data_IF_075213333151
#
_entry.id   IF_075213333151
#
_cell.length_a   1.000
_cell.length_b   1.000
_cell.length_c   1.000
_cell.angle_alpha   90.00
_cell.angle_beta   90.00
_cell.angle_gamma   90.00
#
_symmetry.space_group_name_H-M   'P 1'
#
loop_
_entity.id
_entity.type
_entity.pdbx_description
1 polymer ?
#
# COMPACT_ATOMS: atom_id res chain seq x y z
N UNK A 1 -56.45 -12.87 -2.07
CA UNK A 1 -56.46 -14.12 -0.94
C UNK A 1 -54.92 -15.03 -1.42
N UNK A 2 -54.27 -15.00 -0.54
CA UNK A 2 -54.15 -15.03 0.58
C UNK A 2 -53.10 -14.39 1.17
N UNK A 3 -52.70 -13.84 2.22
CA UNK A 3 -51.07 -13.31 3.03
C UNK A 3 -50.87 -14.65 4.07
N UNK A 4 -49.88 -14.57 3.71
CA UNK A 4 -48.87 -15.25 5.02
C UNK A 4 -48.03 -14.43 5.88
N UNK A 5 -48.21 -13.96 6.79
CA UNK A 5 -47.29 -13.45 7.66
C UNK A 5 -46.59 -14.71 8.19
N UNK A 6 -44.67 -13.58 8.17
CA UNK A 6 -44.08 -14.56 8.92
C UNK A 6 -43.78 -13.53 10.35
N UNK A 7 -43.14 -14.31 11.31
CA UNK A 7 -43.04 -13.90 12.18
C UNK A 7 -41.66 -13.45 12.82
N UNK A 8 -42.09 -12.31 13.72
CA UNK A 8 -41.13 -11.36 14.39
C UNK A 8 -40.28 -11.86 15.61
N UNK A 9 -39.03 -12.18 15.49
CA UNK A 9 -37.78 -12.94 16.52
C UNK A 9 -37.85 -11.59 17.55
N UNK A 10 -38.38 -10.83 18.33
CA UNK A 10 -37.46 -10.03 19.87
C UNK A 10 -36.68 -10.64 20.33
N UNK A 11 -35.64 -9.81 20.15
CA UNK A 11 -34.69 -9.78 21.39
C UNK A 11 -34.63 -9.26 22.69
N UNK A 12 -34.70 -9.72 23.60
CA UNK A 12 -34.97 -9.34 25.13
C UNK A 12 -33.53 -8.84 25.11
N UNK A 13 -33.15 -7.91 25.29
CA UNK A 13 -31.61 -7.33 26.08
C UNK A 13 -31.48 -7.49 27.89
N UNK A 14 -30.99 -8.65 28.42
CA UNK A 14 -30.59 -8.48 29.81
C UNK A 14 -29.85 -7.57 30.32
N UNK A 15 -29.82 -6.92 30.81
CA UNK A 15 -28.55 -6.08 31.40
C UNK A 15 -28.69 -6.84 32.70
N UNK A 16 -27.30 -6.99 32.90
CA UNK A 16 -26.93 -7.97 34.68
C UNK A 16 -26.13 -6.47 35.56
N UNK A 17 -26.68 -5.74 36.07
CA UNK A 17 -26.14 -4.97 37.38
C UNK A 17 -24.87 -5.92 37.85
N UNK A 18 -23.98 -5.08 37.91
CA UNK A 18 -22.57 -5.94 39.24
C UNK A 18 -22.60 -4.84 39.92
N UNK A 19 -22.95 -5.21 41.25
CA UNK A 19 -23.04 -4.77 42.32
C UNK A 19 -21.66 -4.48 43.24
N UNK A 20 -21.07 -3.49 42.90
CA UNK A 20 -19.67 -3.44 44.28
C UNK A 20 -20.08 -3.47 45.15
N UNK A 21 -19.66 -4.64 46.74
CA UNK A 21 -20.11 -4.13 47.41
C UNK A 21 -18.38 -3.83 48.24
N UNK A 22 -18.45 -2.68 49.27
CA UNK A 22 -17.48 -2.24 49.72
C UNK A 22 -17.69 -2.82 51.09
N UNK A 23 -16.59 -3.57 51.58
CA UNK A 23 -16.21 -4.10 52.83
C UNK A 23 -15.09 -3.07 53.56
N UNK A 24 -15.87 -2.57 54.72
CA UNK A 24 -14.80 -1.43 55.22
C UNK A 24 -14.92 -2.12 56.63
N UNK A 25 -13.36 -2.80 56.69
CA UNK A 25 -12.94 -3.17 57.88
C UNK A 25 -12.59 -2.45 59.04
N UNK A 26 -13.36 -1.97 60.12
CA UNK A 26 -12.67 -1.60 61.80
C UNK A 26 -11.98 -2.40 62.31
N UNK A 27 -10.89 -2.06 62.52
CA UNK A 27 -10.30 -2.67 63.96
C UNK A 27 -10.73 -1.28 64.93
N UNK A 28 -11.14 -1.54 65.92
CA UNK A 28 -10.67 -1.32 67.15
C UNK A 28 -9.53 -1.60 68.04
N UNK A 29 -8.89 -1.17 68.55
CA UNK A 29 -7.98 -1.90 69.99
C UNK A 29 -7.58 -0.72 70.47
N UNK A 30 -7.71 -0.82 71.88
CA UNK A 30 -7.34 0.11 72.99
C UNK A 30 -5.82 -0.06 73.43
N UNK A 31 -5.37 1.01 74.12
CA UNK A 31 -4.72 0.50 75.26
C UNK A 31 -3.19 1.15 74.90
N UNK A 32 -3.10 2.38 76.09
CA UNK A 32 -2.09 2.42 76.99
C UNK A 32 -0.84 3.03 76.52
N UNK A 33 -0.59 4.06 77.52
CA UNK A 33 0.75 5.15 78.01
C UNK A 33 1.44 5.59 76.78
N UNK A 34 1.58 7.17 77.55
CA UNK A 34 2.60 8.16 77.78
C UNK A 34 3.79 8.05 76.96
N UNK A 35 4.56 8.47 76.41
CA UNK A 35 5.61 9.38 76.43
C UNK A 35 5.76 10.15 75.24
N UNK A 36 6.54 11.54 75.63
CA UNK A 36 6.58 12.24 75.11
C UNK A 36 7.86 12.69 74.02
N UNK A 37 7.34 12.59 72.41
CA UNK A 37 8.69 13.10 71.86
C UNK A 37 8.09 13.64 70.35
N UNK A 38 8.67 14.88 70.26
CA UNK A 38 8.36 15.91 69.38
C UNK A 38 9.32 14.78 68.17
N UNK A 39 8.46 14.47 67.06
CA UNK A 39 8.71 14.04 65.92
C UNK A 39 7.76 15.06 64.86
N UNK A 40 8.79 16.07 64.00
CA UNK A 40 8.32 16.78 63.10
C UNK A 40 7.63 15.52 61.76
N UNK A 41 6.34 15.67 61.45
CA UNK A 41 6.16 14.97 60.93
C UNK A 41 6.70 15.28 59.15
N UNK A 42 7.59 14.73 58.32
CA UNK A 42 7.82 15.02 57.23
C UNK A 42 6.84 14.51 56.67
N UNK A 43 6.26 15.52 55.67
CA UNK A 43 5.41 15.52 54.43
C UNK A 43 6.15 14.76 53.31
N UNK A 44 6.23 13.27 53.16
CA UNK A 44 6.46 12.95 52.06
C UNK A 44 6.61 13.36 50.56
N UNK A 45 6.57 14.24 49.89
CA UNK A 45 6.16 14.76 48.66
C UNK A 45 6.20 13.41 47.67
N UNK A 46 5.49 12.67 47.19
CA UNK A 46 5.72 12.02 46.23
C UNK A 46 5.61 12.68 44.68
N UNK A 47 7.01 13.18 44.25
CA UNK A 47 6.97 13.54 43.44
C UNK A 47 6.52 12.47 42.06
N UNK A 48 5.07 12.55 41.25
CA UNK A 48 5.05 11.94 40.29
C UNK A 48 6.28 11.91 39.18
N UNK A 49 7.13 11.24 38.78
CA UNK A 49 7.85 11.52 37.36
C UNK A 49 6.98 10.88 36.85
N UNK A 50 6.59 11.20 35.60
CA UNK A 50 5.70 11.13 34.54
C UNK A 50 7.32 10.16 33.56
N UNK A 51 6.47 8.76 33.25
CA UNK A 51 7.74 7.93 32.54
C UNK A 51 8.32 8.57 31.41
N UNK A 52 8.85 9.54 31.40
CA UNK A 52 9.72 10.01 30.07
C UNK A 52 10.31 8.53 29.35
N UNK A 53 9.29 8.37 28.41
CA UNK A 53 9.89 7.25 27.63
C UNK A 53 11.08 7.65 26.31
N UNK A 54 12.47 7.64 27.18
CA UNK A 54 13.74 7.58 26.39
C UNK A 54 13.59 6.55 25.63
N UNK A 55 13.32 6.63 24.13
CA UNK A 55 14.04 6.37 22.89
C UNK A 55 15.18 6.77 22.99
N UNK A 56 16.11 5.42 23.95
CA UNK A 56 17.38 5.65 22.99
C UNK A 56 17.56 5.27 21.11
N UNK A 57 18.12 6.31 20.79
CA UNK A 57 18.40 6.07 19.39
C UNK A 57 19.61 5.81 19.60
N UNK A 58 19.57 4.50 18.89
CA UNK A 58 21.25 3.91 19.05
C UNK A 58 22.24 5.04 18.10
N UNK A 59 23.19 5.16 18.42
CA UNK A 59 24.42 5.99 17.64
C UNK A 59 24.02 6.00 16.05
N UNK A 60 23.51 5.01 15.58
CA UNK A 60 23.09 5.23 14.00
C UNK A 60 21.47 5.65 13.99
N UNK A 61 20.92 5.80 15.02
CA UNK A 61 19.19 5.42 14.99
C UNK A 61 18.40 6.21 13.57
N UNK A 62 16.95 5.58 13.49
CA UNK A 62 16.00 6.50 12.93
C UNK A 62 16.00 7.66 14.18
N UNK A 63 15.42 8.70 13.87
CA UNK A 63 15.50 10.01 14.05
C UNK A 63 14.21 10.25 13.72
N UNK A 64 12.76 9.64 14.29
CA UNK A 64 11.12 10.00 13.59
C UNK A 64 11.02 12.06 13.80
N UNK A 65 11.53 12.85 15.02
CA UNK A 65 11.72 13.90 14.97
C UNK A 65 12.08 14.53 13.87
N UNK A 66 13.39 13.98 13.58
CA UNK A 66 14.38 15.04 12.49
C UNK A 66 13.30 14.58 11.21
N UNK A 67 12.99 13.55 10.70
CA UNK A 67 12.18 12.87 10.15
C UNK A 67 10.73 13.59 9.33
N UNK A 68 10.11 14.09 10.46
CA UNK A 68 8.93 14.56 10.83
C UNK A 68 9.17 16.07 10.28
N UNK A 69 10.31 16.65 10.85
CA UNK A 69 10.43 18.24 10.91
C UNK A 69 10.82 18.77 9.48
N UNK A 70 11.87 17.48 8.65
CA UNK A 70 12.34 17.92 7.47
C UNK A 70 11.80 17.45 6.70
N UNK A 71 10.71 16.80 6.53
CA UNK A 71 9.78 16.06 5.62
C UNK A 71 8.71 16.78 5.36
N UNK A 72 7.59 17.14 6.89
CA UNK A 72 6.10 17.58 6.52
C UNK A 72 6.04 18.93 6.16
N UNK A 73 7.03 20.08 5.86
CA UNK A 73 6.82 21.36 5.10
C UNK A 73 6.13 20.30 3.97
N UNK A 74 6.51 19.73 3.32
CA UNK A 74 6.70 19.33 1.91
C UNK A 74 5.32 18.37 1.73
N UNK A 75 4.79 18.22 2.64
CA UNK A 75 3.21 17.15 2.76
C UNK A 75 1.74 17.98 2.64
N UNK A 76 1.36 17.87 1.81
CA UNK A 76 -0.23 18.81 1.52
C UNK A 76 -0.95 17.73 1.83
N UNK A 77 -2.13 18.32 1.57
CA UNK A 77 -3.59 17.82 2.18
C UNK A 77 -4.05 17.91 0.61
N UNK A 78 -4.88 17.26 -0.19
CA UNK A 78 -5.51 17.20 -1.50
C UNK A 78 -7.28 17.08 -1.67
N UNK A 79 -8.00 17.98 -1.62
CA UNK A 79 -9.15 18.13 -1.62
C UNK A 79 -9.71 17.72 -3.42
N UNK A 80 -10.28 16.93 -3.58
CA UNK A 80 -10.83 16.63 -4.88
C UNK A 80 -12.55 16.71 -4.76
N UNK A 81 -12.94 17.41 -5.93
CA UNK A 81 -14.13 17.59 -5.95
C UNK A 81 -14.97 16.70 -7.35
N UNK A 82 -15.83 16.04 -6.99
CA UNK A 82 -15.91 15.09 -8.49
C UNK A 82 -17.82 15.80 -8.86
N UNK A 83 -17.93 15.44 -10.11
CA UNK A 83 -19.20 15.91 -10.84
C UNK A 83 -20.35 14.82 -10.59
N UNK A 84 -21.39 15.65 -10.55
CA UNK A 84 -22.83 15.04 -10.34
C UNK A 84 -22.95 15.12 -9.01
N UNK A 85 -22.38 15.25 -8.13
CA UNK A 85 -22.54 15.23 -6.55
C UNK A 85 -22.29 14.07 -5.96
N UNK A 86 -21.10 13.43 -6.49
CA UNK A 86 -20.05 12.16 -5.86
C UNK A 86 -19.57 12.50 -4.71
N UNK A 87 -19.54 13.58 -3.75
CA UNK A 87 -19.12 14.07 -2.86
C UNK A 87 -17.81 14.77 -3.18
N UNK A 88 -16.84 14.93 -1.92
CA UNK A 88 -15.40 15.20 -1.75
C UNK A 88 -14.24 14.00 -1.22
N UNK A 89 -13.28 13.71 -1.63
CA UNK A 89 -12.40 12.92 -1.17
C UNK A 89 -11.57 13.78 -1.15
N UNK A 90 -10.56 13.40 0.21
CA UNK A 90 -9.48 13.89 0.88
C UNK A 90 -8.69 12.62 1.09
N UNK A 91 -6.99 13.34 0.88
CA UNK A 91 -5.90 12.49 0.91
C UNK A 91 -5.01 13.28 1.32
N UNK A 92 -3.63 12.79 1.16
CA UNK A 92 -2.17 13.55 1.08
C UNK A 92 -1.26 13.44 -0.22
N UNK A 93 0.11 14.18 -0.26
CA UNK A 93 0.23 14.51 -1.13
C UNK A 93 1.74 14.90 -0.89
N UNK A 94 2.56 15.10 -1.46
CA UNK A 94 3.91 15.60 -1.35
C UNK A 94 4.31 16.23 -2.35
N UNK A 95 5.57 17.41 -2.11
CA UNK A 95 5.93 18.35 -3.39
C UNK A 95 7.25 17.65 -3.98
N UNK A 96 7.11 17.43 -5.40
CA UNK A 96 8.18 16.74 -6.11
C UNK A 96 9.06 17.80 -6.14
N UNK A 97 8.99 18.74 -6.24
CA UNK A 97 9.57 20.20 -7.08
C UNK A 97 9.55 21.32 -7.29
N UNK A 98 10.57 22.45 -7.13
CA UNK A 98 10.19 24.03 -6.83
C UNK A 98 9.19 24.54 -7.75
N UNK A 99 9.40 23.54 -8.96
CA UNK A 99 8.23 23.80 -9.90
C UNK A 99 6.93 23.99 -9.75
N UNK A 100 6.14 23.35 -8.55
CA UNK A 100 4.98 23.07 -8.08
C UNK A 100 4.21 21.91 -8.22
N UNK A 101 5.27 20.76 -9.11
CA UNK A 101 4.66 19.19 -9.21
C UNK A 101 4.16 19.23 -7.68
N UNK A 102 3.46 17.96 -7.76
CA UNK A 102 3.16 17.34 -6.73
C UNK A 102 2.52 15.90 -6.91
N UNK A 103 2.60 14.66 -6.05
CA UNK A 103 2.62 13.33 -6.11
C UNK A 103 1.82 12.93 -5.23
N UNK A 104 0.91 12.39 -5.65
CA UNK A 104 -0.48 11.84 -4.53
C UNK A 104 -0.94 10.51 -5.53
N UNK A 105 -1.91 9.44 -4.92
CA UNK A 105 -2.69 8.60 -5.07
C UNK A 105 -3.57 8.92 -6.34
N UNK A 106 -3.24 8.13 -7.04
CA UNK A 106 -4.44 8.32 -8.36
C UNK A 106 -6.46 7.92 -7.74
N UNK A 107 -6.15 7.13 -7.12
CA UNK A 107 -7.56 7.23 -5.97
C UNK A 107 -8.42 8.35 -5.41
N UNK A 108 -6.85 9.29 -4.82
CA UNK A 108 -7.53 10.88 -4.42
C UNK A 108 -8.28 11.54 -5.67
N UNK A 109 -7.87 11.49 -6.61
CA UNK A 109 -8.40 12.44 -7.67
C UNK A 109 -9.09 11.78 -8.57
N UNK A 110 -9.09 10.51 -8.58
CA UNK A 110 -10.50 9.66 -9.33
C UNK A 110 -11.79 9.28 -9.03
N UNK A 111 -12.68 9.43 -10.02
CA UNK A 111 -14.10 8.92 -9.09
C UNK A 111 -14.05 7.28 -9.50
N UNK A 112 -14.18 6.81 -8.15
CA UNK A 112 -14.36 5.02 -8.07
C UNK A 112 -15.58 4.20 -8.63
N UNK A 113 -16.41 4.98 -8.32
CA UNK A 113 -18.19 4.92 -8.26
C UNK A 113 -18.95 4.88 -9.72
N UNK A 114 -17.92 5.27 -10.71
CA UNK A 114 -18.25 5.33 -12.28
C UNK A 114 -17.66 4.38 -13.20
N UNK A 115 -17.09 2.80 -12.75
CA UNK A 115 -16.63 2.10 -13.64
C UNK A 115 -15.19 2.51 -14.57
N UNK A 116 -15.26 3.91 -14.91
CA UNK A 116 -14.76 4.73 -15.77
C UNK A 116 -13.79 5.60 -15.40
N UNK A 117 -13.76 5.46 -14.22
CA UNK A 117 -12.02 6.27 -13.44
C UNK A 117 -12.00 7.64 -13.95
N UNK A 118 -13.20 9.04 -13.39
CA UNK A 118 -12.76 9.67 -14.15
C UNK A 118 -12.26 10.53 -13.26
N UNK A 119 -11.31 11.63 -13.81
CA UNK A 119 -10.40 12.59 -12.92
C UNK A 119 -11.57 13.44 -12.26
N UNK A 120 -11.29 13.71 -11.10
CA UNK A 120 -12.10 15.01 -10.37
C UNK A 120 -12.13 16.38 -11.41
N UNK A 121 -13.48 17.15 -11.13
CA UNK A 121 -13.75 18.17 -11.11
C UNK A 121 -12.69 19.41 -10.76
N UNK A 122 -12.53 19.89 -10.26
CA UNK A 122 -11.51 20.33 -9.16
C UNK A 122 -10.75 19.59 -8.15
N UNK A 123 -9.53 20.06 -8.35
CA UNK A 123 -8.47 19.73 -6.91
C UNK A 123 -7.84 21.13 -6.72
N UNK A 124 -8.32 20.66 -5.09
CA UNK A 124 -7.06 21.76 -4.17
C UNK A 124 -5.94 21.17 -3.23
N UNK A 125 -5.03 21.30 -3.19
CA UNK A 125 -3.79 21.96 -2.43
C UNK A 125 -4.00 22.38 -1.17
N UNK A 126 -4.15 22.22 0.18
CA UNK A 126 -4.23 22.65 1.40
C UNK A 126 -2.35 22.38 1.72
N UNK A 127 -1.46 23.80 2.15
CA UNK A 127 -0.15 23.47 3.03
C UNK A 127 0.14 23.73 3.98
N UNK A 128 0.72 23.34 4.79
CA UNK A 128 0.99 23.29 6.40
C UNK A 128 0.68 24.60 6.87
N UNK A 129 0.92 25.78 6.28
CA UNK A 129 0.91 27.23 6.80
C UNK A 129 -1.16 27.60 6.31
N UNK A 130 -2.22 26.43 6.15
CA UNK A 130 -3.16 27.06 5.57
C UNK A 130 -3.57 27.43 4.37
N UNK A 131 -2.42 28.17 3.66
CA UNK A 131 -2.80 28.50 2.35
C UNK A 131 -3.36 27.15 1.39
N UNK A 132 -4.48 27.62 0.50
CA UNK A 132 -5.47 26.30 -0.24
C UNK A 132 -5.21 27.08 -1.49
N UNK A 133 -4.72 26.46 -2.44
CA UNK A 133 -4.57 26.53 -4.49
C UNK A 133 -5.57 25.54 -4.94
N UNK A 134 -5.84 26.05 -6.02
CA UNK A 134 -5.74 25.24 -7.39
C UNK A 134 -5.03 24.41 -7.85
N UNK A 135 -5.42 23.22 -8.08
CA UNK A 135 -4.15 22.20 -8.82
C UNK A 135 -4.76 21.73 -10.05
N UNK A 136 -3.82 22.01 -11.20
CA UNK A 136 -4.02 20.55 -12.17
C UNK A 136 -4.16 19.33 -12.59
N UNK A 137 -4.66 18.43 -12.68
CA UNK A 137 -4.28 16.81 -12.57
C UNK A 137 -3.86 16.92 -14.36
N UNK A 138 -1.81 16.74 -14.14
CA UNK A 138 -1.19 16.58 -15.43
C UNK A 138 -2.02 15.26 -16.06
N UNK A 139 -1.63 14.34 -15.57
CA UNK A 139 -2.23 12.62 -15.43
C UNK A 139 -2.49 11.60 -14.36
N UNK A 140 -2.46 10.75 -14.49
CA UNK A 140 -2.66 9.83 -13.25
C UNK A 140 -3.31 8.22 -14.15
N UNK A 141 -2.19 7.32 -13.66
CA UNK A 141 -1.95 6.05 -13.84
C UNK A 141 -2.30 5.29 -13.02
N UNK A 142 -3.54 4.56 -13.24
CA UNK A 142 -4.34 3.67 -12.61
C UNK A 142 -4.06 2.32 -11.95
N UNK A 143 -2.60 2.05 -12.81
CA UNK A 143 -2.10 0.67 -12.70
C UNK A 143 -1.49 0.58 -11.53
N UNK A 144 -0.28 1.90 -11.21
CA UNK A 144 0.33 1.59 -10.32
C UNK A 144 -0.23 2.73 -9.15
N UNK A 145 -1.34 3.22 -8.86
CA UNK A 145 -2.14 3.87 -8.13
C UNK A 145 -1.53 5.70 -7.83
N UNK A 146 -0.86 6.15 -9.22
CA UNK A 146 0.23 7.49 -9.04
C UNK A 146 -0.68 8.71 -9.91
N UNK A 147 -1.06 9.77 -9.32
CA UNK A 147 -0.95 11.15 -9.84
C UNK A 147 -0.35 11.60 -9.80
N UNK A 148 -0.29 12.51 -11.07
CA UNK A 148 0.69 14.10 -11.08
C UNK A 148 -0.28 15.07 -11.11
N UNK A 149 -0.12 16.22 -10.06
CA UNK A 149 -0.63 17.21 -9.95
C UNK A 149 -0.15 18.37 -10.27
N UNK A 150 0.05 19.30 -10.77
CA UNK A 150 0.64 20.66 -10.89
C UNK A 150 -0.07 22.11 -10.16
N UNK A 151 0.52 22.88 -9.32
CA UNK A 151 0.25 24.33 -9.22
C UNK A 151 0.94 25.40 -9.78
N UNK A 152 0.58 26.41 -9.36
CA UNK A 152 1.20 27.47 -10.11
C UNK A 152 2.39 28.25 -8.76
N UNK A 153 3.72 28.12 -8.83
CA UNK A 153 4.49 28.29 -8.11
C UNK A 153 4.40 29.38 -7.11
N UNK A 154 3.73 30.92 -7.64
CA UNK A 154 4.68 31.95 -7.05
C UNK A 154 4.02 32.46 -6.16
N UNK A 155 4.87 32.78 -5.03
CA UNK A 155 3.97 33.44 -3.85
C UNK A 155 4.06 31.65 -2.83
N UNK A 156 4.45 31.21 -3.20
CA UNK A 156 4.77 29.60 -1.89
C UNK A 156 6.26 29.50 -1.94
N UNK A 157 6.74 28.96 -0.82
CA UNK A 157 7.58 28.74 -0.16
C UNK A 157 7.28 26.89 -0.22
N UNK A 158 8.10 26.32 -1.00
CA UNK A 158 7.91 24.92 -1.75
C UNK A 158 8.75 24.59 -0.92
N UNK A 159 8.51 23.09 -0.14
CA UNK A 159 9.40 21.87 0.49
C UNK A 159 9.56 20.89 -0.17
N UNK A 160 10.22 20.93 -1.58
CA UNK A 160 10.18 19.79 -2.19
C UNK A 160 10.84 18.14 -1.62
N UNK A 161 10.49 17.42 -1.90
CA UNK A 161 11.12 15.58 -0.82
C UNK A 161 11.71 15.20 -2.06
N UNK A 162 12.52 14.58 -1.29
CA UNK A 162 13.88 13.88 -2.39
C UNK A 162 13.45 12.27 -2.83
N UNK A 163 12.87 11.97 -4.16
CA UNK A 163 13.22 10.37 -3.55
C UNK A 163 14.23 10.32 -3.63
N UNK A 164 14.03 8.63 -3.20
CA UNK A 164 15.01 7.77 -2.70
C UNK A 164 15.32 6.70 -3.55
N UNK A 165 15.66 5.58 -3.37
CA UNK A 165 15.93 4.32 -3.56
C UNK A 165 15.45 3.22 -2.92
N UNK A 166 14.36 2.52 -3.85
CA UNK A 166 14.02 0.99 -3.04
C UNK A 166 14.01 -0.03 -3.62
N UNK A 167 15.41 -0.08 -3.91
CA UNK A 167 16.18 -0.96 -4.88
C UNK A 167 17.37 -2.07 -3.53
N UNK A 168 17.51 -1.15 -2.71
CA UNK A 168 18.13 -1.67 -1.30
C UNK A 168 17.20 -1.51 0.01
N UNK A 169 15.90 -1.58 -0.13
CA UNK A 169 15.23 -2.00 0.78
C UNK A 169 15.54 -3.49 1.91
N UNK A 170 15.26 -3.22 3.29
CA UNK A 170 15.64 -4.46 3.73
C UNK A 170 14.53 -4.67 4.47
N UNK A 171 14.03 -5.67 4.81
CA UNK A 171 13.27 -6.17 6.33
C UNK A 171 13.84 -5.92 7.14
N UNK A 172 12.42 -4.92 8.32
CA UNK A 172 13.25 -4.39 9.23
C UNK A 172 13.99 -2.99 8.83
N UNK A 173 13.72 -2.49 7.99
CA UNK A 173 14.39 -1.17 7.82
C UNK A 173 13.21 -0.33 8.52
N UNK A 174 13.65 0.83 9.31
CA UNK A 174 13.11 1.94 10.27
C UNK A 174 12.03 2.79 8.68
N UNK A 175 10.91 2.87 9.00
CA UNK A 175 10.39 3.87 8.06
C UNK A 175 9.12 4.89 8.79
N UNK A 176 8.86 5.82 8.18
CA UNK A 176 8.08 6.62 8.87
C UNK A 176 6.93 7.11 8.02
N UNK A 177 5.71 7.10 8.00
CA UNK A 177 4.99 7.56 7.42
C UNK A 177 4.32 8.84 7.27
N UNK A 178 3.81 10.00 6.51
CA UNK A 178 3.31 11.20 6.77
C UNK A 178 2.11 11.59 6.61
N UNK A 179 1.12 11.76 6.94
CA UNK A 179 -0.14 12.12 5.58
C UNK A 179 -0.95 13.57 6.31
N UNK A 180 -1.84 13.85 6.06
CA UNK A 180 -2.62 15.15 6.67
C UNK A 180 -3.96 14.93 6.46
N UNK A 181 -4.50 14.16 7.40
CA UNK A 181 -5.51 13.30 7.78
C UNK A 181 -6.77 14.61 8.06
N UNK A 182 -7.96 14.34 7.12
CA UNK A 182 -8.94 15.44 8.05
C UNK A 182 -8.67 16.46 7.95
N UNK A 183 -8.11 17.28 7.34
CA UNK A 183 -7.32 19.06 7.16
C UNK A 183 -7.09 19.12 8.64
N UNK A 184 -6.72 18.15 9.64
CA UNK A 184 -5.98 18.47 10.70
C UNK A 184 -4.33 18.29 10.87
N UNK A 185 -4.10 18.27 11.73
CA UNK A 185 -2.25 18.57 11.53
C UNK A 185 -1.61 17.31 10.90
N UNK A 186 -0.76 17.98 10.39
CA UNK A 186 -0.21 16.56 9.93
C UNK A 186 0.55 15.34 10.89
N UNK A 187 -0.03 14.07 10.46
CA UNK A 187 0.55 12.80 11.42
C UNK A 187 1.41 11.79 11.26
N UNK A 188 2.64 11.49 11.78
CA UNK A 188 3.67 10.63 11.64
C UNK A 188 2.98 8.90 12.28
N UNK A 189 3.32 8.39 11.67
CA UNK A 189 3.48 7.24 12.18
C UNK A 189 4.89 6.47 12.01
N UNK A 190 5.34 5.82 12.93
CA UNK A 190 6.36 5.01 12.51
C UNK A 190 6.39 3.45 12.88
N UNK A 191 7.14 2.78 12.43
CA UNK A 191 7.43 1.43 11.89
C UNK A 191 8.62 0.72 11.08
N UNK A 192 8.56 -0.41 10.34
CA UNK A 192 9.69 -1.53 9.49
C UNK A 192 9.01 -1.45 8.26
N UNK A 193 9.86 -1.73 7.52
CA UNK A 193 9.23 -2.47 5.89
C UNK A 193 9.53 -3.98 6.81
N UNK A 194 8.15 -4.47 6.93
CA UNK A 194 7.42 -5.80 6.77
C UNK A 194 8.16 -6.68 5.84
N UNK A 195 8.08 -6.56 4.73
CA UNK A 195 8.25 -7.16 3.29
C UNK A 195 8.62 -6.47 2.21
N UNK A 196 9.15 -6.68 1.71
CA UNK A 196 9.65 -5.93 -0.05
C UNK A 196 8.89 -6.74 -1.07
N UNK A 197 8.69 -6.43 -2.33
CA UNK A 197 8.37 -7.37 -3.45
C UNK A 197 6.62 -7.81 -2.93
N UNK A 198 5.62 -7.14 -2.48
CA UNK A 198 4.44 -7.57 -2.52
C UNK A 198 3.83 -7.01 -3.97
N UNK A 199 3.11 -8.15 -4.34
CA UNK A 199 1.98 -8.17 -4.96
C UNK A 199 0.79 -7.29 -4.30
N UNK A 200 0.25 -6.14 -4.51
CA UNK A 200 -1.00 -5.39 -4.09
C UNK A 200 -2.07 -5.15 -5.17
N UNK A 201 -3.35 -5.02 -4.77
CA UNK A 201 -4.53 -5.07 -6.33
C UNK A 201 -4.51 -3.47 -6.18
N UNK A 202 -4.23 -2.88 -7.28
CA UNK A 202 -4.39 -2.04 -8.20
C UNK A 202 -5.94 -1.61 -8.06
N UNK A 203 -5.99 -0.12 -8.39
CA UNK A 203 -7.86 0.68 -9.15
C UNK A 203 -7.70 -0.57 -10.33
N UNK A 204 -7.16 -1.27 -10.59
CA UNK A 204 -7.50 -2.30 -11.77
C UNK A 204 -7.75 -3.29 -11.84
N UNK A 205 -7.59 -3.96 -12.52
CA UNK A 205 -7.62 -6.01 -12.65
C UNK A 205 -6.05 -6.63 -12.74
N UNK A 206 -5.27 -5.24 -12.73
CA UNK A 206 -3.52 -5.68 -12.41
C UNK A 206 -3.30 -5.52 -10.89
N UNK A 207 -2.19 -6.02 -10.49
CA UNK A 207 -1.62 -5.73 -9.46
C UNK A 207 -0.56 -4.82 -9.52
N UNK A 208 -0.15 -3.86 -8.34
CA UNK A 208 1.04 -3.23 -8.34
C UNK A 208 2.02 -3.96 -7.62
N UNK A 209 3.05 -4.35 -8.48
CA UNK A 209 4.40 -4.99 -8.18
C UNK A 209 5.03 -4.30 -7.07
N UNK A 210 5.90 -5.01 -6.40
CA UNK A 210 7.30 -4.46 -5.63
C UNK A 210 6.55 -3.93 -4.59
N UNK A 211 5.25 -3.42 -3.88
CA UNK A 211 4.75 -3.29 -2.98
C UNK A 211 5.85 -3.29 -1.38
N UNK A 212 5.79 -1.93 -1.26
CA UNK A 212 6.56 -2.24 0.17
C UNK A 212 5.14 -1.76 1.33
N UNK A 213 5.51 -3.77 1.91
CA UNK A 213 4.55 -4.14 3.04
C UNK A 213 5.54 -3.56 4.13
N UNK A 214 5.11 -3.00 5.11
CA UNK A 214 4.96 -1.89 6.77
C UNK A 214 4.02 -1.91 7.54
N UNK A 215 4.44 -2.02 8.63
CA UNK A 215 3.62 -2.05 9.80
C UNK A 215 3.20 -0.57 10.64
N UNK A 216 4.26 0.19 10.08
CA UNK A 216 3.58 1.96 10.32
C UNK A 216 2.40 1.76 10.25
N UNK A 217 1.05 2.67 10.96
CA UNK A 217 0.21 3.30 10.79
C UNK A 217 -0.36 3.45 9.23
N UNK A 218 -1.06 2.88 8.11
CA UNK A 218 -1.30 3.33 7.17
C UNK A 218 -3.26 3.44 7.31
N UNK A 219 -3.58 4.62 7.25
CA UNK A 219 -4.86 5.16 7.70
C UNK A 219 -5.59 5.85 7.00
N UNK A 220 -7.00 6.24 6.40
CA UNK A 220 -7.90 7.35 5.50
C UNK A 220 -7.37 8.54 5.76
N UNK A 221 -6.51 9.45 5.22
CA UNK A 221 -6.09 10.26 5.01
C UNK A 221 -4.11 10.08 4.79
N UNK A 222 -3.58 9.22 5.29
CA UNK A 222 -2.35 8.90 5.32
C UNK A 222 -1.86 8.56 3.57
N UNK A 223 -3.33 8.17 2.56
CA UNK A 223 -3.56 7.63 1.45
C UNK A 223 -2.18 8.69 0.81
N UNK A 224 -1.56 8.67 -0.38
CA UNK A 224 -1.32 9.43 -1.48
C UNK A 224 0.44 10.46 -0.57
N UNK A 225 0.30 10.61 0.79
CA UNK A 225 1.48 10.70 1.46
C UNK A 225 2.97 9.94 1.31
N UNK A 226 3.68 10.49 1.78
CA UNK A 226 5.60 9.80 1.64
C UNK A 226 5.39 8.67 2.59
N UNK A 227 5.81 7.36 2.42
CA UNK A 227 6.46 6.93 3.12
C UNK A 227 8.07 7.02 2.65
N UNK A 228 8.66 7.02 4.24
CA UNK A 228 10.25 7.58 4.03
C UNK A 228 11.51 7.06 4.96
N UNK A 229 12.28 7.17 4.80
CA UNK A 229 13.92 6.52 5.43
C UNK A 229 14.11 7.35 6.18
N UNK A 230 15.18 6.45 6.68
CA UNK A 230 16.02 7.97 7.85
C UNK A 230 16.65 9.25 7.34
N UNK A 231 16.78 9.21 6.20
CA UNK A 231 17.54 10.39 5.66
C UNK A 231 16.04 11.27 4.83
N UNK A 232 14.84 10.99 5.38
CA UNK A 232 14.06 11.74 4.74
C UNK A 232 13.29 11.81 3.28
N UNK A 233 14.18 10.59 3.17
CA UNK A 233 13.68 10.32 1.46
C UNK A 233 12.60 9.77 1.17
N UNK A 234 11.76 9.74 0.39
CA UNK A 234 10.39 9.17 0.15
C UNK A 234 11.00 7.74 -0.80
N UNK A 235 10.54 6.71 0.07
CA UNK A 235 10.73 5.32 -0.31
C UNK A 235 9.37 4.63 -1.00
N UNK A 236 8.68 5.32 -0.90
CA UNK A 236 6.48 5.41 -1.42
C UNK A 236 6.35 5.72 -0.70
N UNK A 237 4.79 5.53 -1.73
CA UNK A 237 3.53 6.60 -1.64
C UNK A 237 2.51 5.34 -0.96
N UNK A 238 2.26 5.76 0.62
CA UNK A 238 1.60 5.12 1.38
C UNK A 238 0.25 4.82 0.61
N UNK A 239 -0.39 3.41 0.72
CA UNK A 239 -1.73 3.06 0.41
C UNK A 239 -2.70 2.76 0.97
N UNK A 240 -3.81 3.00 1.16
CA UNK A 240 -4.56 2.11 1.92
C UNK A 240 -5.03 0.90 1.09
N UNK A 241 -4.54 0.31 1.91
CA UNK A 241 -5.67 -1.32 0.57
C UNK A 241 -6.80 -1.09 1.82
N UNK A 242 -8.00 -1.52 1.13
CA UNK A 242 -9.35 -2.01 2.16
C UNK A 242 -9.46 -3.23 2.97
N UNK A 243 -9.62 -3.24 4.18
CA UNK A 243 -9.05 -4.22 5.08
C UNK A 243 -10.63 -4.68 5.27
N UNK A 244 -10.78 -5.74 5.11
CA UNK A 244 -12.36 -6.43 5.55
C UNK A 244 -12.76 -6.25 7.38
N UNK A 245 -11.65 -5.34 8.27
CA UNK A 245 -12.21 -4.32 9.16
C UNK A 245 -12.36 -3.04 9.10
N UNK A 246 -11.83 -2.50 7.84
CA UNK A 246 -11.80 -0.87 7.60
C UNK A 246 -11.25 -0.06 8.71
N UNK A 247 -10.23 -0.87 9.65
CA UNK A 247 -8.87 -0.34 10.24
C UNK A 247 -8.03 -0.70 10.12
N UNK A 248 -6.86 0.10 10.36
CA UNK A 248 -5.36 -0.84 9.75
C UNK A 248 -4.78 -1.76 11.11
N UNK A 249 -4.69 -2.73 10.72
CA UNK A 249 -4.54 -4.69 11.15
C UNK A 249 -3.00 -4.58 11.75
N UNK A 250 -2.07 -3.47 11.26
CA UNK A 250 -0.85 -3.82 11.60
C UNK A 250 -0.10 -4.22 10.04
N UNK A 251 -1.02 -3.92 9.40
CA UNK A 251 -0.38 -4.49 8.00
C UNK A 251 -0.61 -2.84 6.49
N UNK A 252 0.03 -2.41 6.24
CA UNK A 252 -0.05 -1.12 5.14
C UNK A 252 0.81 -1.31 4.40
N UNK A 253 0.81 -0.92 3.41
CA UNK A 253 1.52 -1.04 1.85
C UNK A 253 1.99 0.62 1.55
N UNK A 254 2.71 0.79 0.73
CA UNK A 254 3.32 1.87 -0.18
C UNK A 254 3.60 1.29 -0.86
N UNK A 255 3.32 2.20 -2.70
CA UNK A 255 3.87 1.93 -3.61
C UNK A 255 4.98 2.34 -4.04
N UNK A 256 5.98 1.75 -4.66
CA UNK A 256 7.58 1.55 -4.22
C UNK A 256 7.95 3.08 -5.44
N UNK A 257 8.84 3.94 -4.60
CA UNK A 257 9.45 4.94 -5.18
C UNK A 257 9.96 4.71 -6.65
N UNK A 258 10.28 3.44 -7.32
CA UNK A 258 10.52 3.12 -8.73
C UNK A 258 9.46 3.52 -9.54
N UNK A 259 8.03 3.02 -8.79
CA UNK A 259 7.25 2.88 -9.76
C UNK A 259 6.88 4.98 -9.86
N UNK A 260 6.91 5.14 -8.93
CA UNK A 260 6.69 6.47 -8.74
C UNK A 260 7.27 7.48 -9.77
N UNK A 261 8.65 7.15 -10.05
CA UNK A 261 9.27 7.80 -10.98
C UNK A 261 9.14 7.09 -12.35
N UNK A 262 8.98 5.68 -12.68
CA UNK A 262 8.34 5.72 -13.50
C UNK A 262 7.20 6.22 -14.32
N UNK A 263 5.86 6.43 -13.32
CA UNK A 263 4.49 6.98 -13.64
C UNK A 263 4.94 8.49 -13.95
N UNK A 264 5.47 9.35 -12.94
CA UNK A 264 5.77 10.64 -13.23
C UNK A 264 6.06 10.92 -14.60
N UNK A 265 7.34 10.44 -14.94
CA UNK A 265 8.49 10.40 -16.13
C UNK A 265 7.38 10.48 -17.50
N UNK A 266 6.31 9.13 -17.36
CA UNK A 266 5.30 9.15 -18.60
C UNK A 266 3.98 9.88 -18.50
N UNK A 267 3.44 10.13 -16.88
CA UNK A 267 2.23 10.98 -16.94
C UNK A 267 3.23 12.75 -17.55
N UNK A 268 4.06 13.34 -17.15
CA UNK A 268 5.02 14.59 -18.03
C UNK A 268 4.51 14.44 -19.56
N UNK A 269 5.46 13.24 -20.11
CA UNK A 269 5.31 13.32 -21.34
C UNK A 269 4.02 13.31 -22.18
N UNK A 270 3.22 12.05 -21.61
CA UNK A 270 1.95 11.95 -22.40
C UNK A 270 0.82 12.07 -21.70
N UNK A 271 0.71 12.44 -20.37
CA UNK A 271 -0.57 12.43 -19.82
C UNK A 271 -1.17 11.40 -19.10
N UNK A 272 -0.94 10.07 -19.45
CA UNK A 272 -1.20 8.84 -19.46
C UNK A 272 0.14 7.81 -19.24
N UNK A 273 -0.25 6.81 -18.25
CA UNK A 273 1.11 5.73 -17.96
C UNK A 273 0.41 4.54 -18.86
N UNK A 274 1.35 3.64 -19.93
CA UNK A 274 1.07 2.93 -20.67
C UNK A 274 2.36 1.97 -20.15
N UNK A 275 1.71 0.53 -19.77
CA UNK A 275 2.21 -0.41 -19.23
C UNK A 275 2.31 -1.74 -20.29
N UNK A 276 3.40 -2.74 -20.48
CA UNK A 276 3.53 -3.77 -21.43
C UNK A 276 2.40 -5.17 -21.07
N UNK A 277 1.67 -6.08 -21.97
CA UNK A 277 0.83 -6.57 -21.24
C UNK A 277 1.42 -7.98 -22.26
N UNK A 278 1.45 -9.41 -21.54
CA UNK A 278 1.55 -10.37 -22.16
C UNK A 278 0.23 -11.30 -22.26
N UNK A 279 -0.61 -11.12 -21.38
CA UNK A 279 -1.98 -11.73 -21.61
C UNK A 279 -1.97 -12.97 -21.07
N UNK A 280 -1.58 -13.42 -20.02
CA UNK A 280 -1.64 -14.60 -19.03
C UNK A 280 -2.04 -14.65 -17.52
N UNK A 281 -2.45 -15.82 -17.28
CA UNK A 281 -2.48 -16.11 -15.43
C UNK A 281 -1.68 -16.90 -15.59
N UNK A 282 -0.65 -16.90 -14.36
CA UNK A 282 -0.04 -18.16 -13.84
C UNK A 282 -0.39 -18.47 -12.38
N UNK A 283 0.23 -19.88 -12.52
CA UNK A 283 0.61 -20.29 -11.11
C UNK A 283 1.78 -20.92 -10.75
N UNK A 284 2.59 -20.61 -9.50
CA UNK A 284 3.66 -21.06 -9.48
C UNK A 284 4.22 -22.28 -9.63
N UNK A 285 5.10 -23.19 -10.33
CA UNK A 285 5.63 -24.20 -9.86
C UNK A 285 6.82 -24.49 -9.14
N UNK A 286 6.64 -25.69 -8.37
CA UNK A 286 7.63 -25.54 -6.60
C UNK A 286 7.86 -27.04 -6.74
N UNK A 287 8.68 -27.91 -6.24
CA UNK A 287 9.51 -28.68 -6.54
C UNK A 287 8.50 -30.14 -6.39
N UNK A 288 7.79 -30.24 -4.79
CA UNK A 288 6.83 -31.03 -4.64
C UNK A 288 5.76 -31.17 -6.09
N UNK A 289 4.79 -29.87 -6.60
CA UNK A 289 3.90 -29.96 -7.82
C UNK A 289 5.17 -30.36 -8.90
N UNK A 290 6.20 -30.45 -9.04
CA UNK A 290 6.64 -30.47 -10.31
C UNK A 290 7.00 -31.79 -10.36
N UNK A 291 7.52 -32.38 -9.37
CA UNK A 291 7.57 -34.04 -9.38
C UNK A 291 6.14 -34.88 -9.34
N UNK A 292 5.18 -34.17 -8.88
CA UNK A 292 3.50 -34.62 -9.00
C UNK A 292 3.49 -34.41 -10.49
N UNK A 293 3.78 -33.59 -11.38
CA UNK A 293 3.05 -33.79 -12.39
C UNK A 293 4.09 -33.72 -13.56
N UNK A 294 5.85 -34.67 -13.34
CA UNK A 294 6.52 -34.74 -13.33
C UNK A 294 6.84 -34.05 -14.87
N UNK A 295 7.24 -32.90 -14.53
CA UNK A 295 7.81 -32.02 -14.89
C UNK A 295 9.48 -31.54 -15.08
N UNK A 296 10.42 -31.39 -16.24
CA UNK A 296 12.06 -30.99 -15.94
C UNK A 296 12.18 -29.99 -16.09
N UNK A 297 11.66 -29.48 -14.78
CA UNK A 297 11.64 -27.96 -13.77
C UNK A 297 11.42 -28.47 -12.23
N UNK A 298 12.39 -27.89 -11.78
CA UNK A 298 11.17 -27.13 -9.84
C UNK A 298 10.86 -26.02 -10.02
N UNK A 299 10.85 -25.06 -11.33
CA UNK A 299 10.27 -24.38 -10.76
C UNK A 299 9.52 -23.39 -12.27
N UNK A 300 8.92 -21.78 -12.25
CA UNK A 300 8.22 -21.42 -13.14
C UNK A 300 7.10 -21.24 -13.21
N UNK A 301 6.33 -20.76 -13.97
CA UNK A 301 5.09 -19.91 -14.06
C UNK A 301 4.19 -21.13 -14.98
N UNK A 302 3.63 -21.85 -14.17
CA UNK A 302 2.54 -22.39 -15.06
C UNK A 302 1.20 -21.59 -15.48
N UNK A 303 0.99 -21.93 -16.92
CA UNK A 303 0.17 -20.64 -17.31
C UNK A 303 -1.25 -21.61 -17.14
N UNK A 304 -2.29 -21.22 -16.84
CA UNK A 304 -3.47 -21.51 -15.90
C UNK A 304 -4.56 -20.75 -16.92
N UNK A 305 -4.56 -19.84 -17.62
CA UNK A 305 -4.87 -18.88 -18.22
C UNK A 305 -4.38 -18.03 -19.66
N UNK A 306 -4.54 -18.28 -20.84
CA UNK A 306 -3.84 -17.28 -22.08
C UNK A 306 -5.32 -16.66 -22.07
N UNK A 307 -5.35 -15.30 -22.26
CA UNK A 307 -6.53 -14.34 -22.80
C UNK A 307 -6.78 -14.33 -24.17
N UNK A 308 -7.60 -14.75 -24.79
CA UNK A 308 -8.04 -14.30 -26.38
C UNK A 308 -7.29 -12.95 -27.13
N UNK A 309 -6.91 -13.60 -28.68
CA UNK A 309 -6.21 -12.18 -28.87
C UNK A 309 -5.30 -11.74 -27.76
N UNK A 310 -4.45 -12.04 -27.22
CA UNK A 310 -3.28 -10.90 -26.24
C UNK A 310 -2.65 -11.39 -27.24
N UNK A 311 -0.84 -10.85 -26.57
CA UNK A 311 0.34 -11.30 -27.33
C UNK A 311 0.64 -12.89 -27.09
N UNK A 312 0.21 -13.43 -26.17
CA UNK A 312 0.63 -14.66 -25.47
C UNK A 312 -0.04 -15.41 -26.25
N UNK A 313 -1.46 -15.27 -26.82
CA UNK A 313 -2.15 -16.06 -27.65
C UNK A 313 -1.93 -16.04 -29.21
N UNK A 314 -1.48 -14.46 -29.81
CA UNK A 314 -0.97 -14.62 -30.72
C UNK A 314 0.70 -15.48 -31.18
N UNK A 315 1.20 -15.73 -29.60
CA UNK A 315 2.76 -16.50 -29.82
C UNK A 315 2.07 -17.40 -29.84
N UNK A 316 0.84 -18.30 -29.73
CA UNK A 316 0.57 -19.68 -29.71
C UNK A 316 1.35 -20.13 -27.91
N UNK A 317 1.18 -19.72 -26.91
CA UNK A 317 1.16 -19.86 -25.69
C UNK A 317 0.11 -20.66 -25.64
N UNK A 318 -0.09 -21.73 -24.47
CA UNK A 318 -1.37 -22.56 -24.30
C UNK A 318 -2.02 -22.48 -22.86
N UNK A 319 -2.73 -22.39 -22.27
CA UNK A 319 -3.17 -22.04 -20.97
C UNK A 319 -3.70 -23.56 -20.45
N UNK A 320 -3.79 -24.08 -19.40
CA UNK A 320 -4.42 -25.14 -18.44
C UNK A 320 -5.79 -25.57 -18.95
N UNK A 321 -6.15 -26.83 -19.47
CA UNK A 321 -7.24 -27.58 -19.95
C UNK A 321 -7.92 -28.57 -18.75
N UNK A 322 -7.04 -28.99 -17.57
CA UNK A 322 -7.38 -29.87 -16.82
C UNK A 322 -7.51 -29.51 -15.01
N UNK A 323 -8.23 -29.78 -14.49
CA UNK A 323 -8.03 -29.60 -12.97
C UNK A 323 -7.44 -30.39 -12.26
N UNK A 324 -6.63 -29.70 -11.26
CA UNK A 324 -5.87 -30.78 -10.28
C UNK A 324 -5.91 -29.80 -8.39
N UNK A 325 -6.45 -30.33 -8.03
CA UNK A 325 -6.24 -30.42 -6.31
C UNK A 325 -5.03 -30.96 -5.39
N UNK A 326 -3.93 -30.09 -5.41
CA UNK A 326 -2.94 -30.77 -4.45
C UNK A 326 -2.41 -29.98 -3.67
N UNK A 327 -2.20 -30.13 -2.30
CA UNK A 327 -1.80 -29.23 -1.28
C UNK A 327 -3.19 -28.75 -0.95
N UNK A 328 -4.52 -29.11 -1.01
CA UNK A 328 -5.45 -28.43 -0.43
C UNK A 328 -5.24 -27.25 -1.71
N UNK A 329 -4.55 -26.76 -2.66
CA UNK A 329 -4.99 -25.33 -3.62
C UNK A 329 -5.03 -26.05 -4.66
N UNK A 330 -6.17 -25.61 -5.73
CA UNK A 330 -6.84 -25.94 -6.77
C UNK A 330 -5.48 -25.49 -8.11
N UNK A 331 -5.07 -26.08 -9.00
CA UNK A 331 -4.59 -25.98 -10.12
C UNK A 331 -5.14 -26.29 -11.62
N UNK A 332 -5.22 -25.19 -12.03
CA UNK A 332 -5.45 -25.12 -13.84
C UNK A 332 -3.89 -25.83 -14.16
N UNK A 333 -4.19 -27.14 -14.38
CA UNK A 333 -2.56 -27.60 -15.19
C UNK A 333 -2.97 -28.31 -16.54
N UNK A 334 -1.73 -28.36 -17.31
CA UNK A 334 -1.47 -28.75 -18.86
C UNK A 334 -0.98 -27.47 -19.73
N UNK A 335 -1.20 -26.46 -18.98
CA UNK A 335 -0.45 -25.27 -19.77
C UNK A 335 1.21 -25.30 -20.09
N UNK A 336 1.45 -24.33 -20.36
CA UNK A 336 3.15 -24.26 -20.69
C UNK A 336 3.53 -23.85 -19.62
N UNK A 337 4.22 -24.07 -19.12
CA UNK A 337 5.37 -23.28 -17.91
C UNK A 337 6.36 -22.24 -18.55
N UNK A 338 6.51 -21.09 -18.07
CA UNK A 338 7.39 -20.21 -18.67
C UNK A 338 8.54 -20.37 -17.10
N UNK A 339 9.48 -20.75 -18.01
CA UNK A 339 10.75 -21.07 -16.85
C UNK A 339 11.85 -20.02 -16.78
N UNK A 340 11.94 -18.65 -17.84
CA UNK A 340 12.73 -17.90 -18.01
C UNK A 340 12.04 -16.39 -18.93
N UNK A 341 12.41 -15.28 -18.57
CA UNK A 341 12.03 -14.15 -19.89
C UNK A 341 13.65 -13.46 -20.16
N UNK A 342 13.85 -13.83 -21.21
CA UNK A 342 15.35 -12.69 -21.55
C UNK A 342 15.85 -13.64 -20.91
N UNK A 343 16.36 -14.80 -20.51
CA UNK A 343 17.06 -15.52 -19.73
C UNK A 343 16.81 -15.13 -18.28
N UNK A 344 16.24 -14.84 -17.66
CA UNK A 344 15.89 -14.46 -16.31
C UNK A 344 14.84 -15.35 -16.05
N UNK A 345 15.50 -16.16 -14.85
CA UNK A 345 14.51 -17.24 -14.69
C UNK A 345 13.51 -16.94 -13.70
N UNK A 346 12.01 -17.45 -14.06
CA UNK A 346 10.81 -17.14 -13.62
C UNK A 346 10.98 -18.03 -12.45
N UNK A 347 11.14 -17.55 -11.16
CA UNK A 347 11.50 -18.35 -9.60
C UNK A 347 10.19 -18.22 -8.40
N UNK A 348 10.07 -17.00 -8.62
CA UNK A 348 8.59 -16.42 -7.69
C UNK A 348 7.49 -16.11 -8.28
N UNK A 349 5.79 -16.53 -7.79
CA UNK A 349 4.76 -15.82 -8.92
C UNK A 349 4.77 -15.05 -9.28
N UNK A 350 5.60 -13.67 -9.12
CA UNK A 350 5.84 -12.52 -9.72
C UNK A 350 6.31 -12.01 -10.53
N UNK A 351 7.82 -12.72 -10.72
CA UNK A 351 8.85 -12.90 -11.70
C UNK A 351 8.47 -12.22 -12.94
N UNK A 352 7.26 -12.96 -13.40
CA UNK A 352 6.97 -12.66 -14.98
C UNK A 352 6.31 -11.43 -15.12
N UNK A 353 5.63 -10.80 -14.34
CA UNK A 353 5.08 -9.75 -13.81
C UNK A 353 5.75 -8.95 -13.84
N UNK A 354 6.87 -8.88 -13.28
CA UNK A 354 7.92 -8.26 -12.72
C UNK A 354 8.64 -7.60 -13.72
N UNK A 355 9.46 -8.47 -14.51
CA UNK A 355 9.89 -8.19 -16.11
C UNK A 355 9.17 -7.95 -17.22
N UNK A 356 7.91 -8.24 -17.26
CA UNK A 356 7.01 -7.81 -18.27
C UNK A 356 6.82 -5.98 -18.18
N UNK A 357 6.73 -5.96 -16.80
CA UNK A 357 6.55 -4.27 -16.54
C UNK A 357 8.00 -3.72 -16.44
N UNK A 358 8.91 -4.30 -17.09
CA UNK A 358 10.14 -3.37 -17.32
C UNK A 358 10.13 -3.11 -18.57
N UNK A 359 9.40 -3.74 -19.55
CA UNK A 359 9.31 -3.78 -20.98
C UNK A 359 8.25 -2.16 -21.37
N UNK A 360 8.46 -2.10 -22.65
CA UNK A 360 7.46 -1.14 -22.96
C UNK A 360 6.28 -1.75 -24.27
N UNK A 361 5.27 -1.50 -24.35
CA UNK A 361 4.48 -2.20 -25.18
C UNK A 361 4.91 -1.76 -26.79
N UNK A 362 4.63 -3.57 -27.60
CA UNK A 362 5.40 -3.50 -28.79
C UNK A 362 7.04 -3.93 -28.82
N UNK A 363 7.84 -3.75 -27.43
CA UNK A 363 8.88 -4.84 -27.64
C UNK A 363 9.16 -6.53 -27.14
N UNK A 364 9.66 -7.21 -28.01
CA UNK A 364 9.36 -8.21 -28.22
C UNK A 364 10.51 -8.85 -27.15
N UNK A 365 9.67 -9.89 -25.82
CA UNK A 365 10.66 -10.95 -25.34
C UNK A 365 10.65 -12.44 -25.98
N UNK A 366 12.04 -12.88 -25.62
CA UNK A 366 12.56 -14.13 -25.27
C UNK A 366 11.68 -14.97 -23.97
N UNK A 367 10.66 -16.20 -24.17
CA UNK A 367 10.07 -16.62 -23.34
C UNK A 367 10.87 -18.08 -23.57
N UNK A 368 11.33 -18.51 -22.56
CA UNK A 368 11.77 -20.28 -22.19
C UNK A 368 10.91 -20.80 -21.73
N UNK A 369 10.03 -21.92 -22.56
CA UNK A 369 8.95 -22.65 -22.43
C UNK A 369 9.07 -24.26 -22.22
N UNK A 370 8.82 -24.74 -20.70
CA UNK A 370 8.75 -26.19 -20.92
C UNK A 370 7.05 -26.42 -21.74
N UNK A 371 6.87 -27.41 -22.86
CA UNK A 371 5.66 -27.97 -23.15
C UNK A 371 6.12 -29.26 -23.53
N UNK A 372 4.67 -29.79 -23.58
CA UNK A 372 4.78 -31.37 -23.30
C UNK A 372 6.29 -32.05 -22.97
N UNK A 373 6.49 -31.39 -21.87
CA UNK A 373 8.31 -32.19 -21.31
C UNK A 373 9.37 -31.47 -22.65
N UNK A 374 9.25 -30.78 -23.31
CA UNK A 374 10.32 -29.92 -23.92
C UNK A 374 10.75 -28.67 -23.92
N UNK A 375 11.45 -28.19 -24.04
CA UNK A 375 12.07 -26.58 -23.58
C UNK A 375 12.19 -26.25 -25.52
N UNK A 376 11.74 -24.88 -25.00
CA UNK A 376 11.18 -24.15 -26.21
C UNK A 376 11.28 -22.65 -26.18
N UNK A 377 11.61 -22.19 -27.35
CA UNK A 377 12.15 -20.57 -27.27
C UNK A 377 10.64 -20.09 -27.71
N UNK A 378 10.25 -19.26 -27.61
CA UNK A 378 8.98 -18.39 -27.78
C UNK A 378 8.99 -17.12 -27.69
N UNK A 379 9.23 -16.46 -29.27
CA UNK A 379 9.02 -14.90 -29.29
C UNK A 379 8.10 -14.37 -28.86
N UNK A 380 7.58 -12.98 -27.91
CA UNK A 380 6.65 -12.55 -27.71
C UNK A 380 6.75 -11.24 -28.22
N UNK A 381 5.49 -10.98 -28.84
CA UNK A 381 5.51 -8.89 -29.18
C UNK A 381 4.37 -8.64 -28.31
N UNK A 382 4.83 -7.94 -27.30
CA UNK A 382 3.77 -7.63 -26.00
C UNK A 382 3.32 -6.23 -26.67
N UNK A 383 1.90 -6.40 -26.19
CA UNK A 383 0.79 -5.60 -26.41
C UNK A 383 0.48 -4.34 -25.05
N UNK A 384 -0.25 -3.69 -25.92
CA UNK A 384 -0.30 -2.34 -24.26
C UNK A 384 -1.37 -3.02 -23.11
N UNK A 385 -1.18 -2.86 -21.91
CA UNK A 385 -1.82 -3.16 -21.24
C UNK A 385 -3.66 -2.66 -21.00
N UNK A 386 -4.32 -3.07 -21.42
CA UNK A 386 -5.71 -3.01 -21.23
C UNK A 386 -6.40 -2.09 -19.97
N UNK A 387 -6.64 -0.44 -20.11
CA UNK A 387 -7.35 -0.34 -18.46
C UNK A 387 -9.04 -1.22 -18.80
N UNK A 388 -8.93 -1.46 -17.68
CA UNK A 388 -10.05 -2.32 -17.41
C UNK A 388 -11.44 -1.60 -17.15
#
# INVERSE_FOLDING_TARGET
>A
MTVTRSPRYGWIKRYTAVVLTLVALSLAGCGGSSDSNDSAAQTATVTQTTPQVVVQTAEHGFDAVRVFHEASPGVVTIRSVFRGGGGAAEGSGFVLDPEGRIVTNAHVVTDESSGSRKAAKEVFIEFPDRNIVPATIVGFDPFADVALLKIEPDGFDLHPLRLGDDSELVVGQPVAAIGSPFGEQQSLSVGVVSATDRSVESLTKFQIEGAIQTDASINPGNSGGPLLDAGARVLGINEQIETNSGSNSGVGFAVPVSAIKRSVAQLEEKGEAEYAYIGVSTQPVYPQLADKLGLDTDHGGMLSEVVPDSPADKAGLEGGDKRLTFQAIPYEIGGDVIISVDGHPVVAPDDLGRYISTHQPGQTVQLEVLRDGKREQVDVTLGKRPRG
#
